data_IF_740726383204
#
_entry.id   IF_740726383204
#
_cell.length_a   1.000
_cell.length_b   1.000
_cell.length_c   1.000
_cell.angle_alpha   90.00
_cell.angle_beta   90.00
_cell.angle_gamma   90.00
#
_symmetry.space_group_name_H-M   'P 1'
#
loop_
_entity.id
_entity.type
_entity.pdbx_description
1 polymer ?
#
# COMPACT_ATOMS: atom_id res chain seq x y z
N UNK A 1 -13.98 -8.99 -33.20
CA UNK A 1 -12.43 -9.47 -32.22
C UNK A 1 -12.05 -8.11 -31.82
N UNK A 2 -12.17 -6.86 -31.47
CA UNK A 2 -12.04 -6.06 -30.67
C UNK A 2 -13.01 -6.26 -29.06
N UNK A 3 -14.15 -6.20 -29.17
CA UNK A 3 -14.72 -6.18 -28.05
C UNK A 3 -14.14 -7.73 -27.06
N UNK A 4 -14.29 -8.70 -27.51
CA UNK A 4 -13.60 -10.08 -27.35
C UNK A 4 -12.64 -9.78 -26.41
N UNK A 5 -11.37 -9.22 -27.15
CA UNK A 5 -9.69 -8.72 -26.06
C UNK A 5 -10.03 -7.63 -25.14
N UNK A 6 -11.30 -6.58 -25.87
CA UNK A 6 -10.97 -5.68 -24.61
C UNK A 6 -11.69 -6.18 -23.18
N UNK A 7 -12.86 -7.24 -23.21
CA UNK A 7 -13.54 -7.52 -21.74
C UNK A 7 -12.06 -8.93 -21.47
N UNK A 8 -11.51 -9.74 -22.07
CA UNK A 8 -10.60 -10.65 -21.75
C UNK A 8 -9.71 -9.63 -20.59
N UNK A 9 -9.16 -8.80 -21.09
CA UNK A 9 -8.03 -8.08 -21.11
C UNK A 9 -8.99 -7.10 -19.75
N UNK A 10 -9.84 -6.89 -19.16
CA UNK A 10 -10.73 -6.54 -18.20
C UNK A 10 -10.91 -7.87 -17.27
N UNK A 11 -11.06 -8.91 -17.59
CA UNK A 11 -11.25 -10.14 -16.85
C UNK A 11 -9.67 -10.34 -16.29
N UNK A 12 -8.90 -10.51 -16.95
CA UNK A 12 -7.46 -10.49 -16.48
C UNK A 12 -7.00 -9.82 -15.82
N UNK A 13 -7.22 -8.46 -15.91
CA UNK A 13 -7.09 -7.19 -15.20
C UNK A 13 -7.75 -7.36 -13.41
N UNK A 14 -9.08 -7.64 -13.51
CA UNK A 14 -9.93 -8.04 -11.86
C UNK A 14 -9.11 -9.33 -11.37
N UNK A 15 -8.77 -10.51 -12.08
CA UNK A 15 -8.69 -11.54 -11.42
C UNK A 15 -6.94 -11.31 -10.61
N UNK A 16 -6.15 -10.49 -11.37
CA UNK A 16 -4.68 -10.11 -10.85
C UNK A 16 -4.81 -9.12 -9.69
N UNK A 17 -5.58 -8.36 -9.97
CA UNK A 17 -6.38 -7.17 -8.82
C UNK A 17 -7.16 -8.09 -7.16
N UNK A 18 -7.69 -9.22 -7.91
CA UNK A 18 -8.23 -9.85 -6.88
C UNK A 18 -7.03 -11.08 -5.85
N UNK A 19 -6.53 -11.57 -6.81
CA UNK A 19 -5.19 -12.29 -6.09
C UNK A 19 -4.26 -11.70 -5.45
N UNK A 20 -3.92 -10.18 -5.85
CA UNK A 20 -2.75 -9.70 -5.30
C UNK A 20 -2.92 -9.08 -4.34
N UNK A 21 -4.70 -8.26 -3.72
CA UNK A 21 -5.03 -7.93 -2.65
C UNK A 21 -5.09 -8.93 -1.18
N UNK A 22 -4.86 -10.32 -2.08
CA UNK A 22 -4.74 -11.39 -0.93
C UNK A 22 -4.03 -12.13 -0.95
N UNK A 23 -2.52 -11.09 -1.82
CA UNK A 23 -1.20 -11.80 -1.67
C UNK A 23 -0.34 -11.61 -0.51
N UNK A 24 0.76 -12.26 0.14
CA UNK A 24 1.53 -12.03 1.19
C UNK A 24 0.84 -11.17 2.42
N UNK A 25 -0.32 -11.69 2.77
CA UNK A 25 -1.08 -11.37 3.79
C UNK A 25 -0.53 -12.56 5.49
N UNK A 26 -0.44 -11.64 6.23
CA UNK A 26 0.16 -12.65 7.65
C UNK A 26 -1.18 -13.69 8.14
N UNK A 27 -0.98 -14.18 9.11
CA UNK A 27 -1.90 -15.16 9.82
C UNK A 27 -1.33 -14.94 11.25
N UNK A 28 -1.33 -13.62 12.26
CA UNK A 28 -1.05 -13.60 13.18
C UNK A 28 -1.48 -12.13 13.59
N UNK A 29 -2.55 -11.28 12.22
CA UNK A 29 -3.21 -10.03 12.71
C UNK A 29 -4.51 -10.00 13.55
N UNK A 30 -4.22 -9.30 14.55
CA UNK A 30 -5.46 -9.30 15.20
C UNK A 30 -6.70 -9.05 14.98
N UNK A 31 -7.85 -9.33 15.11
CA UNK A 31 -8.95 -9.75 14.99
C UNK A 31 -10.36 -8.66 15.66
N UNK A 32 -9.66 -8.18 16.77
CA UNK A 32 -10.87 -7.54 17.84
C UNK A 32 -10.57 -6.34 17.79
N UNK A 33 -12.17 -5.63 18.05
CA UNK A 33 -11.95 -4.05 17.69
C UNK A 33 -10.90 -3.29 18.73
N UNK A 34 -11.00 -3.23 19.52
CA UNK A 34 -9.94 -2.65 20.46
C UNK A 34 -8.20 -3.00 20.07
N UNK A 35 -7.62 -3.85 18.78
CA UNK A 35 -6.54 -3.59 18.62
C UNK A 35 -6.15 -2.36 17.74
N UNK A 36 -4.72 -2.49 18.74
CA UNK A 36 -4.25 -1.65 17.77
C UNK A 36 -3.86 -1.49 16.14
N UNK A 37 -4.46 -0.70 15.31
CA UNK A 37 -4.28 -1.10 13.67
C UNK A 37 -3.23 0.09 13.76
N UNK A 38 -2.79 -0.24 12.43
CA UNK A 38 -1.87 0.71 11.48
C UNK A 38 -2.43 0.32 9.84
N UNK A 39 -3.03 1.94 9.47
CA UNK A 39 -3.49 1.20 8.10
C UNK A 39 -2.71 2.65 7.21
N UNK A 40 -1.51 1.46 6.70
CA UNK A 40 -0.91 2.37 5.77
C UNK A 40 -1.25 2.42 4.59
N UNK A 41 -0.99 3.60 3.59
CA UNK A 41 -1.15 4.14 2.12
C UNK A 41 -0.02 5.05 1.58
N UNK A 42 0.32 4.37 0.80
CA UNK A 42 1.03 4.49 -0.23
C UNK A 42 1.09 5.22 -1.38
N UNK A 43 1.67 6.51 -1.64
CA UNK A 43 1.68 7.56 -2.39
C UNK A 43 1.89 7.26 -3.96
N UNK A 44 1.72 7.82 -4.78
CA UNK A 44 2.05 7.78 -6.16
C UNK A 44 2.71 9.11 -6.92
N UNK A 45 3.31 8.64 -7.21
CA UNK A 45 4.03 10.12 -7.99
C UNK A 45 3.03 11.23 -8.44
N UNK A 46 3.03 11.99 -7.58
CA UNK A 46 1.90 13.33 -8.22
C UNK A 46 2.52 14.82 -8.63
N UNK A 47 2.46 15.15 -9.64
CA UNK A 47 3.25 16.33 -9.50
C UNK A 47 2.48 17.25 -9.44
N UNK A 48 1.31 17.18 -9.02
CA UNK A 48 0.49 18.44 -8.25
C UNK A 48 1.05 19.09 -7.00
N UNK A 49 -0.21 19.91 -6.71
CA UNK A 49 0.30 20.86 -4.57
C UNK A 49 -1.18 20.14 -4.00
N UNK A 50 -2.17 19.48 -4.94
CA UNK A 50 -2.93 18.12 -4.11
C UNK A 50 -2.97 16.98 -4.59
N UNK A 51 -4.33 16.23 -4.12
CA UNK A 51 -3.92 14.64 -4.63
C UNK A 51 -4.79 14.46 -5.94
N UNK A 52 -3.78 13.61 -6.94
CA UNK A 52 -4.48 13.46 -7.85
C UNK A 52 -5.26 12.34 -7.98
N UNK A 53 -5.77 11.85 -9.22
CA UNK A 53 -7.15 11.02 -8.94
C UNK A 53 -6.44 9.87 -8.41
N UNK A 54 -5.17 9.15 -8.48
CA UNK A 54 -4.38 7.87 -8.03
C UNK A 54 -4.61 8.08 -6.40
N UNK A 55 -4.28 8.88 -6.36
CA UNK A 55 -3.79 9.64 -4.58
C UNK A 55 -5.28 9.59 -3.79
N UNK A 56 -6.24 9.91 -4.84
CA UNK A 56 -7.17 10.47 -4.11
C UNK A 56 -7.81 8.99 -4.06
N UNK A 57 -8.09 8.07 -4.83
CA UNK A 57 -8.81 6.67 -4.50
C UNK A 57 -8.06 5.83 -3.21
N UNK A 58 -6.48 5.65 -3.74
CA UNK A 58 -5.71 5.21 -2.52
C UNK A 58 -6.37 5.78 -0.87
N UNK A 59 -6.68 7.05 -0.57
CA UNK A 59 -6.84 7.69 0.47
C UNK A 59 -8.60 7.22 0.90
N UNK A 60 -9.40 7.15 -0.49
CA UNK A 60 -10.81 6.36 -0.39
C UNK A 60 -10.56 4.78 0.00
N UNK A 61 -9.16 4.12 -0.44
CA UNK A 61 -9.57 2.76 0.26
C UNK A 61 -8.68 2.61 1.46
N UNK A 62 -7.74 3.32 1.92
CA UNK A 62 -7.33 3.64 3.03
C UNK A 62 -9.00 3.93 3.91
N UNK A 63 -9.02 4.61 3.90
CA UNK A 63 -10.29 5.33 4.67
C UNK A 63 -11.30 3.80 5.12
N UNK A 64 -11.66 3.04 4.40
CA UNK A 64 -12.67 2.12 4.35
C UNK A 64 -12.19 0.66 4.66
N UNK A 65 -10.49 0.43 4.87
CA UNK A 65 -10.07 -0.09 5.33
C UNK A 65 -9.42 -0.71 7.03
N UNK A 66 -10.05 0.73 7.56
CA UNK A 66 -10.16 0.97 9.40
C UNK A 66 -11.29 0.37 9.59
N UNK A 67 -10.94 -1.17 10.58
CA UNK A 67 -11.61 -1.44 11.20
C UNK A 67 -11.65 -1.63 12.86
N UNK A 68 -10.49 -0.81 13.23
CA UNK A 68 -10.55 -0.79 14.74
C UNK A 68 -10.75 0.46 15.61
N UNK A 69 -11.72 0.81 16.61
CA UNK A 69 -11.32 1.97 17.09
C UNK A 69 -9.89 2.60 16.93
N UNK A 70 -9.10 1.90 17.27
CA UNK A 70 -7.77 2.57 17.79
C UNK A 70 -6.32 2.61 16.71
N UNK A 71 -7.34 2.98 15.23
CA UNK A 71 -6.79 2.62 13.94
C UNK A 71 -5.83 4.28 13.66
N UNK A 72 -4.69 4.49 12.99
CA UNK A 72 -3.90 5.20 12.99
C UNK A 72 -3.71 5.04 11.14
N UNK A 73 -4.01 6.48 10.66
CA UNK A 73 -3.81 6.66 9.35
C UNK A 73 -2.41 6.76 9.61
N UNK A 74 -1.25 5.97 8.02
CA UNK A 74 0.14 6.29 7.91
C UNK A 74 -0.01 6.19 6.26
N UNK A 75 0.53 7.67 6.13
CA UNK A 75 0.71 8.26 4.95
C UNK A 75 1.86 8.22 4.61
N UNK A 76 2.62 7.39 3.47
CA UNK A 76 4.12 7.29 3.00
C UNK A 76 4.31 7.81 1.47
N UNK A 77 5.51 8.62 1.21
CA UNK A 77 5.58 9.07 -0.25
C UNK A 77 6.46 10.28 -0.05
N UNK A 78 7.95 10.27 -0.65
CA UNK A 78 8.07 11.82 -0.60
C UNK A 78 7.89 12.48 -1.59
N UNK A 79 8.54 13.67 -2.16
CA UNK A 79 8.24 14.41 -3.33
C UNK A 79 9.15 14.05 -4.65
N UNK A 80 8.47 13.27 -4.98
CA UNK A 80 9.36 12.32 -6.10
C UNK A 80 8.88 13.06 -7.98
N UNK A 81 7.69 13.60 -8.09
CA UNK A 81 7.28 13.86 -9.22
C UNK A 81 6.90 15.57 -9.25
N UNK A 82 6.59 15.70 -7.70
CA UNK A 82 5.79 17.14 -7.71
C UNK A 82 6.77 18.11 -6.35
N UNK A 83 6.77 19.28 -5.87
CA UNK A 83 6.76 19.91 -5.13
C UNK A 83 6.47 19.54 -3.25
N UNK A 84 5.60 18.87 -3.51
CA UNK A 84 4.64 18.47 -2.43
C UNK A 84 5.15 17.22 -1.91
N UNK A 85 5.39 16.16 -0.90
CA UNK A 85 5.45 14.72 -0.69
C UNK A 85 3.99 14.19 -1.01
N UNK A 86 4.05 13.18 -1.55
CA UNK A 86 2.87 12.07 -1.68
C UNK A 86 2.29 11.81 -0.41
N UNK A 87 2.48 12.08 0.68
CA UNK A 87 2.23 11.46 1.98
C UNK A 87 1.60 12.89 2.47
N UNK A 88 1.89 14.52 2.09
CA UNK A 88 1.59 15.18 2.78
C UNK A 88 0.05 15.07 2.17
N UNK A 89 0.37 15.21 0.57
CA UNK A 89 -1.44 15.09 -0.64
C UNK A 89 -2.09 13.84 -0.24
N UNK A 90 -1.76 12.74 0.47
CA UNK A 90 -2.69 11.89 0.83
C UNK A 90 -3.15 12.32 2.54
N UNK A 91 -2.60 13.22 3.21
CA UNK A 91 -2.99 13.53 4.67
C UNK A 91 -3.84 14.69 4.59
N UNK A 92 -3.46 15.30 3.75
CA UNK A 92 -4.52 16.98 2.98
C UNK A 92 -5.72 15.93 2.77
N UNK A 93 -5.75 15.08 1.74
CA UNK A 93 -7.18 14.67 1.05
C UNK A 93 -7.82 13.91 2.01
N UNK A 94 -6.79 13.54 2.72
CA UNK A 94 -8.16 12.36 4.28
C UNK A 94 -8.43 13.08 4.61
N UNK A 95 -7.87 14.66 5.71
CA UNK A 95 -8.44 15.58 6.41
C UNK A 95 -9.89 16.11 5.81
N UNK A 96 -9.86 16.49 4.54
CA UNK A 96 -10.76 17.25 3.50
C UNK A 96 -11.90 16.37 3.18
N UNK A 97 -11.55 14.74 3.33
CA UNK A 97 -12.91 13.61 3.48
C UNK A 97 -13.76 13.71 4.88
N UNK A 98 -13.22 14.74 5.90
CA UNK A 98 -13.83 14.33 7.04
C UNK A 98 -13.04 13.46 8.16
N UNK A 99 -11.32 13.29 7.36
CA UNK A 99 -10.68 12.45 8.79
C UNK A 99 -10.51 12.64 9.43
N UNK A 100 -11.01 12.61 11.46
CA UNK A 100 -10.47 13.32 12.42
C UNK A 100 -9.92 12.48 13.35
N UNK A 101 -9.65 10.73 13.05
CA UNK A 101 -8.43 9.86 13.75
C UNK A 101 -7.04 10.23 13.51
N UNK A 102 -6.28 9.88 13.69
CA UNK A 102 -4.79 9.54 14.35
C UNK A 102 -4.20 9.19 13.05
N UNK A 103 -3.07 10.62 12.44
CA UNK A 103 -2.63 10.77 10.83
C UNK A 103 -1.33 10.61 11.73
N UNK A 104 -0.33 10.11 10.69
CA UNK A 104 1.08 10.21 10.64
C UNK A 104 1.69 10.33 9.36
N UNK A 105 2.61 11.48 8.66
CA UNK A 105 3.12 11.09 7.48
C UNK A 105 4.69 10.87 7.79
N UNK A 106 5.15 9.87 7.19
CA UNK A 106 6.17 9.76 6.16
C UNK A 106 6.89 10.57 4.48
N UNK A 107 7.77 11.20 5.15
CA UNK A 107 7.94 12.36 3.53
C UNK A 107 9.17 11.69 3.23
N UNK A 108 9.80 11.28 3.26
CA UNK A 108 11.22 10.68 2.88
C UNK A 108 11.67 10.18 1.97
N UNK A 109 10.62 9.06 1.75
CA UNK A 109 10.67 7.79 0.53
C UNK A 109 10.99 8.42 -0.87
N UNK A 110 11.39 7.72 -1.42
CA UNK A 110 11.89 7.97 -2.84
C UNK A 110 11.41 6.32 -3.68
N UNK A 111 10.84 5.51 -3.21
CA UNK A 111 10.59 4.49 -3.99
C UNK A 111 9.79 3.66 -2.97
N UNK A 112 9.75 2.71 -3.16
CA UNK A 112 8.32 1.25 -1.82
C UNK A 112 9.24 0.62 -1.88
N UNK A 113 10.50 0.64 -1.62
CA UNK A 113 11.53 -0.62 -0.36
C UNK A 113 11.75 0.59 0.73
N UNK A 114 11.66 1.98 0.13
CA UNK A 114 11.73 2.79 1.56
C UNK A 114 10.42 3.53 2.28
N UNK A 115 9.54 3.44 0.98
CA UNK A 115 8.21 3.41 1.84
C UNK A 115 8.22 2.68 3.14
N UNK A 116 8.24 1.24 2.70
CA UNK A 116 8.18 0.37 3.73
C UNK A 116 9.19 0.10 4.43
N UNK A 117 10.64 0.67 4.33
CA UNK A 117 11.67 0.71 5.59
C UNK A 117 11.36 2.06 6.49
N UNK A 118 10.95 3.41 5.89
CA UNK A 118 11.04 4.27 6.63
C UNK A 118 9.74 4.09 7.71
N UNK A 119 8.32 3.79 7.11
CA UNK A 119 6.94 3.07 8.32
C UNK A 119 6.94 2.21 9.40
N UNK A 120 8.27 1.54 9.16
CA UNK A 120 8.54 0.51 10.44
C UNK A 120 8.18 0.40 11.85
N UNK A 121 8.94 2.11 12.04
CA UNK A 121 9.11 2.50 13.13
C UNK A 121 7.68 3.13 13.18
N UNK A 122 7.33 3.41 12.56
CA UNK A 122 5.34 4.26 12.97
C UNK A 122 4.47 3.14 13.02
N UNK A 123 4.77 2.01 12.74
CA UNK A 123 4.01 0.65 12.70
C UNK A 123 4.30 -0.25 13.84
N UNK A 124 5.17 -0.52 14.19
CA UNK A 124 6.30 -1.71 14.96
C UNK A 124 5.17 -2.06 16.09
N UNK A 125 4.54 -0.78 16.69
CA UNK A 125 3.13 -1.61 18.09
C UNK A 125 2.27 -1.71 17.90
N UNK A 126 1.67 -1.69 16.34
CA UNK A 126 0.46 -2.55 15.58
C UNK A 126 0.08 -4.14 15.84
N UNK A 127 -0.99 -4.21 16.26
CA UNK A 127 -1.23 -5.60 16.27
C UNK A 127 -2.05 -5.89 15.15
N UNK A 128 -2.34 -5.27 14.54
CA UNK A 128 -2.99 -5.35 12.85
C UNK A 128 -2.40 -4.10 11.72
N UNK A 129 -1.61 -4.45 10.97
CA UNK A 129 -0.94 -4.01 10.09
C UNK A 129 -2.13 -3.83 8.48
N UNK A 130 -1.99 -3.30 8.28
CA UNK A 130 -2.91 -2.93 6.46
C UNK A 130 -2.51 -2.16 5.50
N UNK A 131 -2.13 -2.68 4.73
CA UNK A 131 -1.27 -1.86 3.35
C UNK A 131 -1.76 -1.43 2.30
N UNK A 132 -2.49 -0.50 2.47
CA UNK A 132 -3.20 0.28 1.04
C UNK A 132 -2.56 0.97 -0.27
N UNK A 133 -2.96 0.49 -1.19
CA UNK A 133 -2.61 0.68 -2.38
C UNK A 133 -3.33 0.18 -3.58
N UNK A 134 -3.61 0.53 -4.93
CA UNK A 134 -3.54 -0.39 -6.24
C UNK A 134 -3.37 -1.99 -5.39
N UNK A 135 -4.01 -3.00 -5.68
CA UNK A 135 -3.90 -3.98 -4.73
C UNK A 135 -2.63 -4.68 -5.41
N UNK A 136 -1.77 -4.68 -6.76
CA UNK A 136 -1.05 -5.10 -7.12
C UNK A 136 0.48 -4.38 -6.39
N UNK A 137 0.62 -3.22 -6.23
CA UNK A 137 1.23 -2.42 -5.67
C UNK A 137 1.58 -2.65 -4.03
N UNK A 138 0.65 -2.67 -3.47
CA UNK A 138 0.28 -3.08 -2.09
C UNK A 138 0.61 -4.52 -1.89
N UNK A 139 0.35 -5.38 -2.88
CA UNK A 139 1.09 -7.03 -3.02
C UNK A 139 2.93 -6.59 -3.05
N UNK A 140 3.36 -5.82 -3.57
CA UNK A 140 4.60 -5.78 -3.56
C UNK A 140 4.95 -4.81 -2.39
N UNK A 141 4.87 -4.00 -1.96
CA UNK A 141 5.10 -3.51 -0.47
C UNK A 141 5.18 -4.81 0.98
N UNK A 142 3.58 -5.34 0.51
CA UNK A 142 3.73 -6.53 1.56
C UNK A 142 4.77 -7.33 1.23
N UNK A 143 5.11 -7.47 0.27
CA UNK A 143 6.30 -8.48 0.12
C UNK A 143 7.53 -8.29 0.42
N UNK A 144 8.14 -6.49 0.08
CA UNK A 144 8.71 -5.78 0.81
C UNK A 144 8.82 -5.88 2.27
N UNK A 145 8.16 -5.94 3.28
CA UNK A 145 7.74 -6.21 4.62
C UNK A 145 8.06 -7.50 5.18
N UNK A 146 7.87 -8.53 4.14
CA UNK A 146 8.23 -9.59 4.57
C UNK A 146 9.82 -9.73 4.40
N UNK A 147 10.17 -9.55 3.85
CA UNK A 147 11.72 -8.74 3.62
C UNK A 147 11.99 -8.60 4.44
N UNK A 148 12.20 -7.27 4.86
CA UNK A 148 12.56 -6.57 5.91
C UNK A 148 12.39 -6.64 7.71
N UNK A 149 11.24 -6.86 7.88
CA UNK A 149 10.70 -7.23 8.91
C UNK A 149 9.56 -8.46 8.64
N UNK A 150 10.10 -9.93 9.02
CA UNK A 150 8.58 -10.79 9.22
C UNK A 150 7.99 -10.54 10.14
N UNK A 151 8.28 -10.50 11.39
CA UNK A 151 7.55 -10.40 12.72
C UNK A 151 6.29 -9.43 12.37
N UNK A 152 6.39 -8.51 11.50
CA UNK A 152 5.61 -7.01 11.16
C UNK A 152 4.59 -7.77 10.26
N UNK A 153 5.31 -8.70 9.21
CA UNK A 153 4.80 -8.94 8.21
C UNK A 153 3.69 -10.00 8.59
N UNK A 154 4.03 -10.70 9.51
CA UNK A 154 2.79 -11.69 10.37
C UNK A 154 1.98 -11.10 10.70
N UNK A 155 1.83 -9.79 10.51
CA UNK A 155 0.58 -9.31 11.37
C UNK A 155 -0.18 -8.45 9.92
N UNK A 156 0.04 -8.79 8.85
CA UNK A 156 -0.48 -8.17 7.60
C UNK A 156 -1.53 -8.41 7.74
N UNK A 157 -2.67 -7.82 7.74
CA UNK A 157 -4.37 -7.75 7.10
C UNK A 157 -4.91 -7.67 5.86
N UNK A 158 -5.91 -8.32 5.72
CA UNK A 158 -6.59 -7.51 3.73
C UNK A 158 -6.76 -5.95 3.85
N UNK A 159 -6.73 -5.15 3.30
CA UNK A 159 -7.36 -4.04 2.81
C UNK A 159 -8.77 -4.27 1.94
N UNK A 160 -9.22 -3.21 1.99
CA UNK A 160 -10.51 -2.96 1.05
C UNK A 160 -10.15 -2.33 -0.41
N UNK A 161 -8.76 -2.45 -1.01
CA UNK A 161 -8.44 -2.32 -1.48
C UNK A 161 -8.83 -2.85 -3.23
N UNK A 162 -9.18 -3.65 -3.45
CA UNK A 162 -10.38 -4.15 -4.04
C UNK A 162 -12.27 -4.63 -4.23
N UNK A 163 -12.56 -3.79 -5.16
CA UNK A 163 -13.67 -4.29 -5.57
C UNK A 163 -13.80 -4.73 -6.98
N UNK A 164 -14.72 -5.70 -7.06
CA UNK A 164 -15.20 -5.95 -8.51
C UNK A 164 -16.03 -4.99 -9.62
N UNK A 165 -15.18 -5.01 -10.02
CA UNK A 165 -16.04 -3.77 -11.11
C UNK A 165 -15.57 -2.18 -10.78
N UNK A 166 -14.86 -2.25 -9.87
CA UNK A 166 -14.34 -0.61 -9.52
C UNK A 166 -13.24 -0.15 -9.70
N UNK A 167 -13.65 0.80 -10.24
CA UNK A 167 -11.97 1.48 -11.14
C UNK A 167 -11.27 0.64 -12.84
N UNK A 168 -12.34 0.16 -13.09
CA UNK A 168 -12.11 -0.75 -14.86
C UNK A 168 -10.81 0.14 -15.57
N UNK A 169 -11.17 1.20 -15.44
CA UNK A 169 -10.51 2.11 -16.74
C UNK A 169 -8.81 2.00 -15.86
N UNK A 170 -8.42 2.05 -14.88
CA UNK A 170 -7.48 2.44 -14.14
C UNK A 170 -6.60 0.85 -13.61
N UNK A 171 -7.78 -0.51 -14.07
CA UNK A 171 -7.45 -1.65 -13.34
C UNK A 171 -6.18 -2.29 -14.19
N UNK A 172 -6.48 -2.11 -15.76
CA UNK A 172 -5.96 -2.38 -16.65
C UNK A 172 -4.57 -2.13 -16.97
N UNK A 173 -4.41 -0.67 -16.49
CA UNK A 173 -2.64 -0.57 -16.72
C UNK A 173 -2.11 -0.53 -15.86
N UNK A 174 -2.73 -0.34 -14.74
CA UNK A 174 -2.36 -0.78 -13.19
C UNK A 174 -1.75 -2.36 -13.38
N UNK A 175 -2.49 -3.33 -13.51
CA UNK A 175 -2.47 -4.61 -13.48
C UNK A 175 -1.03 -4.96 -14.21
N UNK A 176 -1.03 -4.74 -15.22
CA UNK A 176 0.24 -4.59 -16.25
C UNK A 176 1.53 -4.09 -15.44
N UNK A 177 1.24 -2.79 -15.06
CA UNK A 177 2.87 -2.10 -14.55
C UNK A 177 3.12 -2.97 -13.13
N UNK A 178 1.90 -2.98 -12.64
CA UNK A 178 2.24 -3.55 -10.95
C UNK A 178 2.98 -5.13 -11.07
N UNK A 179 2.39 -5.67 -12.16
CA UNK A 179 2.89 -7.11 -12.14
C UNK A 179 3.94 -7.21 -12.59
N UNK A 180 4.87 -6.39 -13.52
CA UNK A 180 5.99 -6.30 -14.29
C UNK A 180 7.02 -5.61 -12.74
N UNK A 181 6.41 -4.95 -12.18
CA UNK A 181 6.74 -4.30 -10.99
C UNK A 181 7.07 -5.47 -10.01
N UNK A 182 6.44 -6.04 -9.65
CA UNK A 182 6.10 -7.13 -8.51
C UNK A 182 7.28 -8.34 -9.26
N UNK A 183 7.21 -8.85 -9.97
CA UNK A 183 8.10 -9.98 -11.08
C UNK A 183 9.43 -9.53 -10.68
N UNK A 184 10.04 -8.03 -10.78
CA UNK A 184 11.25 -7.24 -10.61
C UNK A 184 11.71 -7.77 -9.12
N UNK A 185 10.85 -7.19 -8.50
CA UNK A 185 10.61 -7.17 -7.17
C UNK A 185 10.91 -8.54 -6.34
N UNK A 186 10.37 -9.42 -6.90
CA UNK A 186 11.12 -11.43 -6.61
C UNK A 186 12.22 -11.59 -6.81
N UNK A 187 12.64 -10.68 -7.96
CA UNK A 187 14.02 -11.16 -8.93
C UNK A 187 14.78 -10.42 -7.78
N UNK A 188 14.98 -9.45 -7.16
CA UNK A 188 16.23 -8.80 -6.26
C UNK A 188 16.43 -9.73 -4.91
N UNK A 189 17.85 -10.34 -4.75
CA UNK A 189 18.54 -10.66 -3.81
C UNK A 189 17.48 -10.24 -2.53
N UNK A 190 17.08 -10.70 -1.80
CA UNK A 190 17.00 -10.16 -0.11
C UNK A 190 18.33 -9.70 0.24
N UNK A 191 18.24 -8.27 1.14
CA UNK A 191 19.24 -8.33 1.89
C UNK A 191 20.46 -8.77 2.34
N UNK A 192 22.15 -9.19 1.95
CA UNK A 192 22.50 -9.45 2.93
C UNK A 192 22.71 -9.32 4.23
N UNK A 193 22.43 -10.19 5.14
CA UNK A 193 22.48 -9.84 6.66
C UNK A 193 24.19 -9.55 6.48
N UNK A 194 24.28 -8.39 6.60
CA UNK A 194 25.87 -8.00 6.74
C UNK A 194 25.88 -8.85 7.77
N UNK A 195 27.57 -9.30 7.92
CA UNK A 195 28.02 -10.62 8.85
C UNK A 195 28.57 -9.41 9.73
N UNK A 196 28.25 -9.79 11.00
CA UNK A 196 28.92 -9.35 11.70
C UNK A 196 30.28 -9.04 11.93
N UNK A 197 30.97 -8.37 11.90
CA UNK A 197 32.48 -8.05 12.10
C UNK A 197 32.90 -8.39 13.83
N UNK A 198 33.36 -9.71 13.83
CA UNK A 198 33.70 -9.91 15.21
C UNK A 198 34.79 -8.93 15.22
N UNK A 199 35.34 -7.89 16.22
CA UNK A 199 36.21 -7.33 16.48
C UNK A 199 36.28 -8.01 18.14
#
# INVERSE_FOLDING_TARGET
>A
MGLVLVVGAVVAAEVAHHRASRAYLGRGAAVHDDAVEAVVVLGFADPGRSAGLVNRRRVAYALRSQRGRRSTLVTSGGAVAGPVPEAELLAAHARALGYGGDLVTETGSRSTWENVRNVIPLIEHAQRIVVVSDAVHAAKARYYLHMQRPDLAARLAPADDHRLGEDLVLKVPTAVLGLIDLARARRLPGPRHGGRRRV
#
